data_IF_812989041025
#
_entry.id   IF_812989041025
#
_cell.length_a   1.000
_cell.length_b   1.000
_cell.length_c   1.000
_cell.angle_alpha   90.00
_cell.angle_beta   90.00
_cell.angle_gamma   90.00
#
_symmetry.space_group_name_H-M   'P 1'
#
loop_
_entity.id
_entity.type
_entity.pdbx_description
1 polymer ?
#
# COMPACT_ATOMS: atom_id res chain seq x y z
N UNK A 1 -39.44 -14.86 -3.60
CA UNK A 1 -38.89 -13.62 -4.42
C UNK A 1 -36.98 -13.55 -4.67
N UNK A 2 -36.35 -13.43 -3.04
CA UNK A 2 -35.44 -12.51 -2.61
C UNK A 2 -34.05 -14.00 -2.58
N UNK A 3 -34.42 -15.24 -2.64
CA UNK A 3 -33.96 -16.21 -2.96
C UNK A 3 -33.23 -16.47 -4.52
N UNK A 4 -34.37 -15.93 -5.58
CA UNK A 4 -34.07 -15.68 -7.33
C UNK A 4 -32.93 -14.90 -6.99
N UNK A 5 -32.51 -13.79 -6.37
CA UNK A 5 -31.83 -12.67 -6.90
C UNK A 5 -31.08 -13.02 -5.98
N UNK A 6 -30.17 -13.91 -5.16
CA UNK A 6 -29.27 -14.12 -4.53
C UNK A 6 -28.34 -15.60 -5.57
N UNK A 7 -29.13 -16.29 -6.05
CA UNK A 7 -29.02 -16.95 -6.71
C UNK A 7 -27.41 -16.99 -8.01
N UNK A 8 -26.30 -17.62 -7.58
CA UNK A 8 -24.84 -17.34 -8.24
C UNK A 8 -24.50 -16.08 -8.19
N UNK A 9 -24.50 -15.75 -6.61
CA UNK A 9 -23.69 -14.54 -6.59
C UNK A 9 -22.58 -14.45 -6.62
N UNK A 10 -21.93 -15.11 -6.91
CA UNK A 10 -20.30 -15.24 -7.69
C UNK A 10 -20.44 -14.31 -9.06
N UNK A 11 -21.14 -14.19 -9.98
CA UNK A 11 -21.36 -13.88 -10.87
C UNK A 11 -22.35 -12.99 -11.22
N UNK A 12 -22.32 -11.73 -9.96
CA UNK A 12 -23.41 -10.92 -9.72
C UNK A 12 -23.18 -9.72 -10.89
N UNK A 13 -24.51 -9.49 -11.89
CA UNK A 13 -24.36 -8.46 -13.10
C UNK A 13 -24.68 -7.47 -12.53
N UNK A 14 -24.69 -6.26 -13.27
CA UNK A 14 -24.61 -4.57 -12.77
C UNK A 14 -26.59 -4.67 -12.92
N UNK A 15 -26.89 -5.56 -13.38
CA UNK A 15 -28.83 -5.42 -13.69
C UNK A 15 -29.21 -6.43 -11.75
N UNK A 16 -28.02 -7.23 -11.96
CA UNK A 16 -28.74 -7.74 -10.40
C UNK A 16 -28.62 -6.50 -9.28
N UNK A 17 -27.31 -6.13 -9.04
CA UNK A 17 -26.94 -5.27 -8.63
C UNK A 17 -27.54 -3.93 -8.06
N UNK A 18 -28.26 -3.15 -8.89
CA UNK A 18 -29.40 -2.18 -9.60
C UNK A 18 -30.86 -3.05 -8.67
N UNK A 19 -30.72 -4.30 -8.95
CA UNK A 19 -32.50 -4.81 -8.44
C UNK A 19 -32.10 -4.84 -7.09
N UNK A 20 -31.77 -5.37 -6.46
CA UNK A 20 -30.59 -5.56 -4.82
C UNK A 20 -30.92 -4.24 -4.78
N UNK A 21 -30.33 -2.89 -4.66
CA UNK A 21 -29.86 -1.92 -4.27
C UNK A 21 -31.95 -1.11 -4.48
N UNK A 22 -31.83 -1.04 -5.49
CA UNK A 22 -33.68 -0.78 -5.32
C UNK A 22 -34.61 -1.61 -4.45
N UNK A 23 -34.32 -2.63 -3.82
CA UNK A 23 -34.99 -3.66 -2.70
C UNK A 23 -34.62 -2.76 -1.61
N UNK A 24 -33.31 -2.82 -1.10
CA UNK A 24 -32.76 -2.56 0.18
C UNK A 24 -32.87 -0.50 0.19
N UNK A 25 -32.56 -0.16 -0.78
CA UNK A 25 -33.11 1.23 -0.56
C UNK A 25 -33.86 1.84 -1.65
N UNK A 26 -35.18 1.82 -1.64
CA UNK A 26 -36.57 2.29 -2.49
C UNK A 26 -35.76 3.80 -2.68
N UNK A 27 -36.31 4.40 -3.97
CA UNK A 27 -36.13 5.50 -4.35
C UNK A 27 -37.37 6.50 -4.02
N UNK A 28 -37.51 7.35 -3.04
CA UNK A 28 -38.86 8.27 -2.54
C UNK A 28 -39.51 8.75 -3.88
N UNK A 29 -38.55 9.44 -4.72
CA UNK A 29 -38.75 9.87 -5.75
C UNK A 29 -39.81 9.59 -6.98
N UNK A 30 -39.31 7.98 -7.48
CA UNK A 30 -40.24 7.86 -8.37
C UNK A 30 -41.80 6.67 -7.69
N UNK A 31 -42.71 6.79 -8.21
CA UNK A 31 -43.78 5.25 -8.02
C UNK A 31 -42.93 3.93 -7.98
N UNK A 32 -42.78 3.59 -6.71
CA UNK A 32 -42.29 2.09 -6.81
C UNK A 32 -43.26 1.46 -7.74
N UNK A 33 -43.01 0.33 -9.00
CA UNK A 33 -44.15 -0.58 -8.93
C UNK A 33 -44.50 -1.02 -7.88
N UNK A 34 -45.69 -1.70 -8.28
CA UNK A 34 -46.42 -2.30 -7.29
C UNK A 34 -46.13 -3.99 -6.95
N UNK A 35 -45.24 -4.27 -7.79
CA UNK A 35 -44.52 -5.44 -6.93
C UNK A 35 -43.68 -5.59 -6.39
N UNK A 36 -43.04 -4.41 -5.97
CA UNK A 36 -41.92 -4.16 -5.25
C UNK A 36 -42.05 -3.36 -4.06
N UNK A 37 -43.33 -3.40 -3.60
CA UNK A 37 -43.78 -2.89 -2.60
C UNK A 37 -43.23 -4.23 -1.43
N UNK A 38 -41.81 -4.15 -0.93
CA UNK A 38 -40.93 -4.79 0.03
C UNK A 38 -42.01 -4.20 1.53
N UNK A 39 -41.93 -5.12 2.44
CA UNK A 39 -42.02 -4.67 4.06
C UNK A 39 -40.56 -4.24 4.49
N UNK A 40 -41.03 -3.60 5.48
CA UNK A 40 -39.35 -3.15 6.48
C UNK A 40 -38.97 -4.66 6.49
N UNK A 41 -40.05 -5.50 6.88
CA UNK A 41 -39.45 -7.42 7.55
C UNK A 41 -38.67 -8.21 6.15
N UNK A 42 -39.11 -7.61 4.90
CA UNK A 42 -38.58 -8.38 4.12
C UNK A 42 -37.31 -7.86 3.64
N UNK A 43 -37.10 -6.46 3.61
CA UNK A 43 -35.92 -5.71 3.55
C UNK A 43 -34.78 -6.03 4.90
N UNK A 44 -35.38 -6.16 5.94
CA UNK A 44 -34.04 -6.82 7.08
C UNK A 44 -33.42 -7.86 6.85
N UNK A 45 -34.55 -8.85 6.16
CA UNK A 45 -34.08 -10.38 5.58
C UNK A 45 -33.28 -10.42 5.00
N UNK A 46 -34.01 -9.76 4.08
CA UNK A 46 -33.17 -9.81 2.63
C UNK A 46 -31.56 -9.34 2.93
N UNK A 47 -31.55 -8.06 3.59
CA UNK A 47 -29.81 -7.26 3.91
C UNK A 47 -29.19 -8.36 5.11
N UNK A 48 -29.90 -9.15 5.41
CA UNK A 48 -29.03 -10.54 6.44
C UNK A 48 -28.48 -11.54 5.25
N UNK A 49 -29.31 -11.57 5.03
CA UNK A 49 -29.21 -12.84 3.60
C UNK A 49 -27.73 -12.49 2.50
N UNK A 50 -27.82 -10.75 2.14
CA UNK A 50 -26.55 -10.14 1.84
C UNK A 50 -25.65 -10.32 2.03
N UNK A 51 -25.26 -9.95 3.36
CA UNK A 51 -24.15 -9.92 4.18
C UNK A 51 -23.91 -11.08 4.34
N UNK A 52 -24.43 -12.45 4.54
CA UNK A 52 -24.17 -13.80 5.01
C UNK A 52 -23.24 -14.56 3.23
N UNK A 53 -23.93 -13.84 2.21
CA UNK A 53 -23.60 -14.16 0.81
C UNK A 53 -22.03 -13.92 0.62
N UNK A 54 -22.03 -12.69 1.17
CA UNK A 54 -21.09 -11.74 0.67
C UNK A 54 -20.03 -11.93 1.74
N UNK A 55 -19.90 -12.37 3.43
CA UNK A 55 -18.79 -12.97 4.05
C UNK A 55 -18.33 -14.15 3.60
N UNK A 56 -19.60 -15.10 2.87
CA UNK A 56 -18.83 -16.50 2.26
C UNK A 56 -18.10 -16.25 1.40
N UNK A 57 -18.49 -15.15 0.75
CA UNK A 57 -17.88 -15.43 -0.81
C UNK A 57 -16.14 -14.33 -0.94
N UNK A 58 -16.07 -13.54 -0.02
CA UNK A 58 -15.40 -13.60 0.49
C UNK A 58 -14.28 -14.22 0.93
N UNK A 59 -14.40 -15.09 1.95
CA UNK A 59 -13.76 -16.37 2.23
C UNK A 59 -13.64 -17.31 1.12
N UNK A 60 -14.37 -17.41 0.18
CA UNK A 60 -13.59 -17.97 -1.10
C UNK A 60 -12.63 -17.61 -2.21
N UNK A 61 -12.62 -16.25 -2.19
CA UNK A 61 -11.62 -15.41 -2.59
C UNK A 61 -10.23 -15.38 -1.86
N UNK A 62 -10.54 -15.56 -0.68
CA UNK A 62 -9.36 -15.39 0.02
C UNK A 62 -8.49 -16.97 -0.12
N UNK A 63 -9.18 -18.12 -0.48
CA UNK A 63 -8.80 -19.49 -0.35
C UNK A 63 -7.95 -19.50 -2.14
N UNK A 64 -8.52 -18.68 -3.20
CA UNK A 64 -7.87 -19.04 -4.44
C UNK A 64 -7.34 -17.71 -4.85
N UNK A 65 -6.94 -16.83 -4.73
CA UNK A 65 -6.10 -15.54 -5.02
C UNK A 65 -6.18 -15.62 -7.26
N UNK A 66 -5.90 -16.28 -7.86
CA UNK A 66 -6.36 -16.42 -9.07
C UNK A 66 -7.03 -17.12 -10.12
N UNK A 67 -8.11 -17.65 -9.81
CA UNK A 67 -8.84 -18.38 -10.29
C UNK A 67 -10.48 -17.26 -10.42
N UNK A 68 -11.07 -16.07 -9.98
CA UNK A 68 -11.77 -15.60 -9.60
C UNK A 68 -11.87 -14.92 -10.94
N UNK A 69 -13.04 -15.54 -11.83
CA UNK A 69 -13.68 -14.86 -12.85
C UNK A 69 -14.40 -13.50 -12.84
N UNK A 70 -14.53 -12.85 -11.69
CA UNK A 70 -15.06 -11.94 -10.98
C UNK A 70 -13.91 -10.78 -11.54
N UNK A 71 -14.43 -10.08 -12.87
CA UNK A 71 -13.67 -8.22 -13.37
C UNK A 71 -13.59 -7.75 -11.79
N UNK A 72 -12.69 -6.80 -12.13
CA UNK A 72 -12.80 -5.67 -10.96
C UNK A 72 -14.23 -4.64 -10.36
N UNK A 73 -15.33 -4.87 -11.37
CA UNK A 73 -16.12 -4.25 -11.06
C UNK A 73 -17.37 -5.05 -10.57
N UNK A 74 -17.06 -6.14 -10.46
CA UNK A 74 -17.99 -7.13 -9.45
C UNK A 74 -17.31 -7.49 -7.95
N UNK A 75 -16.42 -7.02 -8.16
CA UNK A 75 -16.06 -6.58 -6.33
C UNK A 75 -16.57 -5.88 -5.51
N UNK A 76 -16.52 -4.34 -6.44
CA UNK A 76 -16.71 -2.97 -6.13
C UNK A 76 -18.19 -2.90 -5.81
N UNK A 77 -19.05 -3.77 -6.63
CA UNK A 77 -20.48 -3.66 -6.60
C UNK A 77 -21.20 -5.11 -5.37
N UNK A 78 -20.41 -5.75 -4.69
CA UNK A 78 -20.68 -6.55 -4.02
C UNK A 78 -20.10 -6.39 -2.37
N UNK A 79 -18.83 -5.25 -2.59
CA UNK A 79 -18.85 -4.61 -1.26
C UNK A 79 -19.96 -3.20 -1.56
N UNK A 80 -20.31 -2.59 -2.38
CA UNK A 80 -21.22 -1.72 -1.77
C UNK A 80 -22.90 -2.24 -1.65
N UNK A 81 -22.86 -2.95 -2.11
CA UNK A 81 -24.34 -4.22 -1.50
C UNK A 81 -24.13 -4.37 -0.23
N UNK A 82 -23.08 -4.89 0.47
CA UNK A 82 -23.04 -5.38 1.87
C UNK A 82 -23.09 -4.24 2.69
N UNK A 83 -22.54 -2.98 1.85
CA UNK A 83 -21.99 -1.60 2.83
C UNK A 83 -24.18 -1.12 3.28
N UNK A 84 -24.66 -0.91 2.17
CA UNK A 84 -25.99 -1.15 1.80
C UNK A 84 -26.74 -1.94 2.66
N UNK A 85 -26.16 -2.83 2.72
CA UNK A 85 -27.11 -4.22 3.52
C UNK A 85 -27.05 -4.09 5.32
N UNK A 86 -25.67 -3.57 5.68
CA UNK A 86 -25.65 -2.97 6.52
C UNK A 86 -26.00 -1.48 7.43
N UNK A 87 -25.97 -0.64 6.33
CA UNK A 87 -27.07 0.60 6.62
C UNK A 87 -28.53 0.10 7.13
N UNK A 88 -29.04 -0.79 6.11
CA UNK A 88 -30.74 -1.52 6.31
C UNK A 88 -30.97 -1.89 7.64
N UNK A 89 -29.75 -2.77 8.17
CA UNK A 89 -30.02 -3.29 9.46
C UNK A 89 -29.43 -2.39 10.94
N UNK A 90 -28.94 -2.02 10.07
CA UNK A 90 -29.07 -0.42 11.39
C UNK A 90 -29.60 0.41 11.53
N UNK A 91 -31.38 0.33 10.57
CA UNK A 91 -31.96 1.15 10.55
C UNK A 91 -33.19 0.70 11.60
N UNK A 92 -33.03 -0.49 11.65
CA UNK A 92 -34.05 -1.08 12.92
C UNK A 92 -33.93 -0.63 14.08
N UNK A 93 -34.61 0.03 15.12
CA UNK A 93 -34.10 -0.02 16.69
C UNK A 93 -33.74 -1.25 17.59
N UNK A 94 -32.81 -1.56 18.01
CA UNK A 94 -32.36 -2.64 18.62
C UNK A 94 -33.20 -2.99 19.74
N UNK A 95 -33.48 -4.55 20.20
CA UNK A 95 -34.11 -4.88 21.36
C UNK A 95 -32.77 -6.14 21.60
N UNK A 96 -32.79 -5.63 22.94
CA UNK A 96 -30.88 -6.62 23.60
C UNK A 96 -30.18 -6.90 22.89
N UNK A 97 -28.46 -7.77 23.46
CA UNK A 97 -27.72 -7.95 22.93
C UNK A 97 -27.35 -8.24 21.56
N UNK A 98 -28.18 -7.99 20.52
CA UNK A 98 -28.27 -8.14 19.01
C UNK A 98 -27.48 -7.01 18.47
N UNK A 99 -26.82 -6.08 19.17
CA UNK A 99 -26.46 -4.86 18.46
C UNK A 99 -25.10 -5.21 18.93
N UNK A 100 -24.50 -5.89 19.54
CA UNK A 100 -23.28 -6.43 19.50
C UNK A 100 -22.46 -8.04 19.05
N UNK A 101 -23.64 -8.37 18.20
CA UNK A 101 -23.33 -9.25 17.06
C UNK A 101 -23.51 -8.83 15.67
N UNK A 102 -24.45 -7.77 15.84
CA UNK A 102 -24.07 -7.25 14.40
C UNK A 102 -22.67 -6.42 13.75
N UNK A 103 -22.90 -5.64 15.23
CA UNK A 103 -20.91 -5.07 14.89
C UNK A 103 -19.95 -6.02 14.95
N UNK A 104 -20.00 -7.00 15.65
CA UNK A 104 -18.64 -7.91 15.47
C UNK A 104 -18.81 -8.63 13.68
N UNK A 105 -20.01 -8.92 13.44
CA UNK A 105 -20.00 -9.02 11.83
C UNK A 105 -19.47 -8.15 10.78
N UNK A 106 -20.14 -6.64 11.04
CA UNK A 106 -19.93 -5.73 10.55
C UNK A 106 -17.52 -5.48 10.51
N UNK A 107 -17.02 -5.67 12.29
CA UNK A 107 -16.36 -6.01 11.98
C UNK A 107 -15.60 -7.04 11.40
N UNK A 108 -15.79 -8.46 11.18
CA UNK A 108 -15.61 -9.23 10.89
C UNK A 108 -15.26 -8.88 9.27
N UNK A 109 -16.25 -8.09 8.37
CA UNK A 109 -16.26 -7.97 6.94
C UNK A 109 -15.55 -7.00 6.22
N UNK A 110 -15.32 -6.08 6.91
CA UNK A 110 -14.35 -5.25 7.19
C UNK A 110 -12.80 -5.56 7.06
N UNK A 111 -12.53 -6.68 8.00
CA UNK A 111 -11.41 -7.66 8.21
C UNK A 111 -11.47 -8.11 6.85
N UNK A 112 -12.25 -9.09 6.23
CA UNK A 112 -11.82 -9.99 5.22
C UNK A 112 -12.19 -8.84 4.04
N UNK A 113 -12.66 -7.41 3.55
CA UNK A 113 -12.29 -6.73 2.57
C UNK A 113 -11.09 -6.13 2.35
N UNK A 114 -10.27 -6.40 3.81
CA UNK A 114 -8.99 -6.02 3.76
C UNK A 114 -8.28 -7.71 3.51
N UNK A 115 -8.59 -8.73 3.37
CA UNK A 115 -8.01 -9.84 3.38
C UNK A 115 -7.89 -10.24 1.59
N UNK A 116 -8.86 -9.25 1.00
CA UNK A 116 -9.04 -9.88 -0.39
C UNK A 116 -8.38 -8.37 -1.27
N UNK A 117 -7.79 -7.75 -0.49
CA UNK A 117 -7.29 -6.06 -1.04
C UNK A 117 -8.00 -5.10 -1.60
N UNK A 118 -9.37 -5.24 -0.84
CA UNK A 118 -10.27 -4.84 -1.50
C UNK A 118 -10.10 -2.86 -0.54
N UNK A 119 -9.33 -2.67 -0.34
CA UNK A 119 -8.77 -1.54 1.10
C UNK A 119 -9.53 -0.22 1.33
N UNK A 120 -9.54 0.10 0.21
CA UNK A 120 -10.41 1.82 0.24
C UNK A 120 -11.89 1.37 0.34
N UNK A 121 -12.38 0.18 -0.19
CA UNK A 121 -13.82 -0.39 0.69
C UNK A 121 -13.79 -0.53 2.18
N UNK A 122 -12.80 -1.22 2.95
CA UNK A 122 -12.39 -1.63 3.88
C UNK A 122 -12.56 -0.11 5.22
N UNK A 123 -12.02 1.05 4.45
CA UNK A 123 -11.58 1.86 4.91
C UNK A 123 -12.77 2.67 5.35
N UNK A 124 -13.79 3.00 4.24
CA UNK A 124 -15.09 3.52 4.04
C UNK A 124 -15.82 3.21 5.21
N UNK A 125 -15.92 1.37 5.11
CA UNK A 125 -16.88 0.68 6.02
C UNK A 125 -16.64 0.52 7.61
N UNK A 126 -15.38 0.88 7.50
CA UNK A 126 -14.91 1.32 9.08
C UNK A 126 -14.83 2.59 9.63
N UNK A 127 -14.72 3.53 8.62
CA UNK A 127 -15.81 4.68 9.27
C UNK A 127 -17.46 4.89 9.27
N UNK A 128 -17.86 4.61 8.60
CA UNK A 128 -19.29 3.76 8.79
C UNK A 128 -19.72 3.35 10.38
N UNK A 129 -18.89 2.25 10.80
CA UNK A 129 -18.70 1.48 11.55
C UNK A 129 -18.56 2.51 12.87
N UNK A 130 -17.38 3.09 12.70
CA UNK A 130 -16.72 4.21 14.09
C UNK A 130 -18.11 5.54 14.22
N UNK A 131 -18.50 5.88 13.22
CA UNK A 131 -19.09 7.17 12.93
C UNK A 131 -20.66 6.51 13.56
N UNK A 132 -21.12 5.38 13.81
CA UNK A 132 -22.20 4.55 14.32
C UNK A 132 -21.87 4.73 15.76
N UNK A 133 -20.68 4.24 15.94
CA UNK A 133 -20.38 3.74 17.66
C UNK A 133 -20.45 5.09 18.14
N UNK A 134 -19.81 6.00 17.66
CA UNK A 134 -19.37 7.53 18.12
C UNK A 134 -20.55 8.43 18.55
N UNK A 135 -21.69 8.11 16.90
CA UNK A 135 -22.67 9.27 16.95
C UNK A 135 -24.09 8.66 18.09
N UNK A 136 -23.71 7.75 18.82
CA UNK A 136 -24.20 7.40 19.97
C UNK A 136 -23.86 7.57 21.13
N UNK A 137 -22.46 8.29 20.72
CA UNK A 137 -21.81 9.13 22.41
C UNK A 137 -21.76 10.53 21.85
N UNK A 138 -21.24 11.08 21.12
CA UNK A 138 -21.38 12.04 20.70
C UNK A 138 -22.79 13.52 20.08
N UNK A 139 -23.38 14.37 20.55
CA UNK A 139 -24.47 14.99 20.29
C UNK A 139 -24.07 16.31 18.74
N UNK A 140 -24.63 15.60 18.07
CA UNK A 140 -24.50 16.00 16.88
C UNK A 140 -24.51 17.21 15.55
N UNK A 141 -24.34 18.42 16.16
CA UNK A 141 -24.19 19.68 15.83
C UNK A 141 -23.10 20.16 15.60
N UNK A 142 -21.57 19.33 15.11
CA UNK A 142 -20.87 20.07 15.29
C UNK A 142 -19.97 19.97 14.00
N UNK A 143 -20.06 18.50 13.31
CA UNK A 143 -18.92 18.30 12.28
C UNK A 143 -19.72 18.00 10.96
N UNK A 144 -19.28 18.97 10.57
CA UNK A 144 -19.15 18.96 8.84
C UNK A 144 -18.54 17.44 8.09
N UNK A 145 -19.47 16.32 7.80
CA UNK A 145 -18.78 14.91 7.53
C UNK A 145 -17.77 14.51 6.10
N UNK A 146 -17.64 15.88 5.15
CA UNK A 146 -17.47 15.46 3.99
C UNK A 146 -15.86 15.84 3.36
N UNK A 147 -14.81 15.45 4.47
CA UNK A 147 -13.85 15.21 3.83
C UNK A 147 -13.34 14.36 5.17
N UNK A 148 -12.94 12.98 5.42
CA UNK A 148 -12.48 12.12 5.50
C UNK A 148 -11.46 11.93 5.06
N UNK A 149 -9.79 12.74 5.82
CA UNK A 149 -8.58 12.27 5.97
C UNK A 149 -8.14 11.35 7.01
N UNK A 150 -7.22 10.17 6.23
CA UNK A 150 -6.46 9.55 7.63
C UNK A 150 -6.25 9.86 8.71
N UNK A 151 -6.31 11.03 8.86
CA UNK A 151 -6.17 11.65 9.94
C UNK A 151 -7.27 11.53 11.13
N UNK A 152 -8.70 11.65 10.89
CA UNK A 152 -10.03 11.77 11.37
C UNK A 152 -9.84 10.55 11.94
N UNK A 153 -9.92 9.48 11.11
CA UNK A 153 -9.92 8.41 11.14
C UNK A 153 -8.80 7.64 13.71
N UNK A 154 -7.92 8.65 13.19
CA UNK A 154 -6.81 8.41 14.04
C UNK A 154 -7.33 9.43 15.47
N UNK A 155 -8.48 10.24 15.29
CA UNK A 155 -8.31 11.29 15.90
C UNK A 155 -10.01 10.99 16.47
N UNK A 156 -10.03 9.68 17.13
CA UNK A 156 -11.27 9.32 17.41
C UNK A 156 -11.44 9.67 18.91
N UNK A 157 -12.48 11.25 18.91
CA UNK A 157 -12.51 11.70 20.65
C UNK A 157 -12.81 10.33 21.43
N UNK A 158 -12.02 10.62 22.65
CA UNK A 158 -12.39 10.07 24.05
C UNK A 158 -13.68 10.76 24.29
N UNK A 159 -14.93 9.52 24.28
CA UNK A 159 -16.32 9.58 24.69
C UNK A 159 -16.22 10.08 26.04
N UNK A 160 -16.99 11.07 26.06
CA UNK A 160 -17.59 11.70 27.39
C UNK A 160 -17.76 11.40 28.86
N UNK A 161 -18.63 9.73 27.97
CA UNK A 161 -19.06 8.91 29.10
C UNK A 161 -18.25 7.62 29.01
N UNK A 162 -17.81 7.07 30.16
CA UNK A 162 -17.49 5.36 30.30
C UNK A 162 -17.59 4.87 29.00
N UNK A 163 -16.78 4.34 28.02
CA UNK A 163 -17.34 3.26 26.74
C UNK A 163 -17.34 1.95 27.37
N UNK A 164 -18.44 1.54 27.28
CA UNK A 164 -18.51 -0.03 27.45
C UNK A 164 -17.00 -0.51 27.03
N UNK A 165 -16.34 -1.75 27.84
CA UNK A 165 -15.17 -2.55 27.59
C UNK A 165 -15.03 -3.18 26.58
N UNK A 166 -16.41 -3.58 25.71
CA UNK A 166 -16.88 -4.28 24.39
C UNK A 166 -16.93 -3.10 23.04
N UNK A 167 -16.91 -1.37 23.64
CA UNK A 167 -16.61 -0.30 22.05
C UNK A 167 -15.10 -0.21 22.49
N UNK A 168 -14.68 0.04 23.91
CA UNK A 168 -13.13 -0.17 23.90
C UNK A 168 -11.91 -0.89 23.08
N UNK A 169 -12.47 -2.45 23.35
CA UNK A 169 -11.75 -3.69 22.57
C UNK A 169 -12.33 -3.56 20.98
N UNK A 170 -13.41 -3.21 20.70
CA UNK A 170 -13.59 -3.10 19.45
C UNK A 170 -12.89 -1.56 18.79
N UNK A 171 -12.77 -1.01 19.24
CA UNK A 171 -12.00 0.33 18.62
C UNK A 171 -10.60 0.05 18.60
N UNK A 172 -9.70 -1.32 19.59
CA UNK A 172 -8.53 -1.11 19.72
C UNK A 172 -8.61 -2.34 18.70
N UNK A 173 -9.41 -3.27 18.39
CA UNK A 173 -9.15 -4.19 17.52
C UNK A 173 -9.54 -3.75 16.08
N UNK A 174 -10.09 -2.32 15.87
CA UNK A 174 -10.27 -1.91 14.99
C UNK A 174 -8.97 -0.86 13.80
N UNK A 175 -8.48 -0.34 15.23
CA UNK A 175 -7.02 0.49 15.07
C UNK A 175 -5.33 -0.66 15.05
N UNK A 176 -5.90 -1.80 15.31
CA UNK A 176 -4.94 -2.98 15.33
C UNK A 176 -5.06 -3.16 13.90
N UNK A 177 -6.04 -3.84 13.60
CA UNK A 177 -6.17 -3.95 12.02
C UNK A 177 -6.37 -3.20 11.14
N UNK A 178 -6.49 -1.49 11.03
CA UNK A 178 -6.11 -0.52 10.40
C UNK A 178 -4.38 -0.56 10.51
N UNK A 179 -4.25 -0.77 11.39
CA UNK A 179 -2.47 -0.58 11.55
C UNK A 179 -1.97 -2.12 10.71
N UNK A 180 -2.56 -3.04 10.62
CA UNK A 180 -1.80 -4.18 10.10
C UNK A 180 -2.49 -4.30 8.53
N UNK A 181 -3.55 -3.51 7.92
CA UNK A 181 -3.65 -3.05 6.60
C UNK A 181 -2.88 -2.11 6.49
N UNK A 182 -2.51 -0.97 6.97
CA UNK A 182 -1.29 0.27 6.51
C UNK A 182 -0.09 -0.72 6.48
N UNK A 183 0.32 -1.51 7.71
CA UNK A 183 1.56 -2.19 7.38
C UNK A 183 1.78 -2.65 6.46
N UNK A 184 0.65 -3.83 5.72
CA UNK A 184 0.35 -4.45 4.59
C UNK A 184 1.00 -3.78 3.26
N UNK A 185 0.30 -2.19 2.88
CA UNK A 185 0.38 -0.86 2.21
C UNK A 185 1.75 -0.34 2.31
N UNK A 186 2.05 -0.19 3.54
CA UNK A 186 3.23 0.81 3.70
C UNK A 186 4.86 0.04 3.28
N UNK A 187 4.33 -1.47 3.87
CA UNK A 187 5.04 -2.47 3.55
C UNK A 187 4.37 -3.09 2.08
N UNK A 188 4.79 -1.94 0.84
CA UNK A 188 4.70 -2.97 -0.23
C UNK A 188 5.90 -3.60 -0.19
N UNK A 189 5.55 -4.56 -0.25
CA UNK A 189 6.11 -6.27 -0.53
C UNK A 189 6.60 -5.89 -1.87
N UNK A 190 7.84 -6.35 -1.84
CA UNK A 190 8.76 -5.69 -3.08
C UNK A 190 8.39 -6.28 -4.46
N UNK A 191 7.40 -5.26 -5.35
CA UNK A 191 7.09 -5.96 -6.40
C UNK A 191 8.32 -6.36 -6.99
N UNK A 192 8.54 -7.11 -8.23
CA UNK A 192 9.80 -7.29 -8.84
C UNK A 192 9.97 -6.56 -10.16
N UNK A 193 11.04 -5.49 -10.02
CA UNK A 193 11.20 -4.83 -11.58
C UNK A 193 11.30 -5.65 -12.36
N UNK A 194 10.20 -5.06 -13.47
CA UNK A 194 10.10 -5.56 -14.92
C UNK A 194 11.25 -5.46 -15.98
N UNK A 195 11.13 -6.03 -16.75
CA UNK A 195 13.22 -5.71 -17.56
C UNK A 195 12.80 -4.35 -18.30
N UNK A 196 11.70 -4.05 -18.44
CA UNK A 196 10.93 -3.09 -19.44
C UNK A 196 11.49 -1.65 -18.07
N UNK A 197 11.19 -1.89 -17.29
CA UNK A 197 11.26 -0.67 -16.42
C UNK A 197 12.73 -0.36 -15.56
N UNK A 198 13.14 -1.66 -15.84
CA UNK A 198 14.87 -1.88 -15.83
C UNK A 198 15.37 -0.40 -17.03
N UNK A 199 15.17 -0.60 -18.36
CA UNK A 199 15.70 -0.26 -19.63
C UNK A 199 15.08 1.11 -19.50
N UNK A 200 14.22 1.14 -18.60
CA UNK A 200 13.16 2.39 -19.20
C UNK A 200 14.10 3.21 -17.79
N UNK A 201 14.45 3.08 -17.05
CA UNK A 201 14.67 3.52 -15.91
C UNK A 201 16.50 3.88 -16.53
N UNK A 202 17.29 3.05 -17.05
CA UNK A 202 18.66 2.90 -17.51
C UNK A 202 18.59 4.09 -18.89
N UNK A 203 17.82 3.88 -19.57
CA UNK A 203 17.16 4.97 -20.77
C UNK A 203 16.99 6.45 -20.70
N UNK A 204 16.69 6.85 -19.23
CA UNK A 204 16.05 7.97 -18.83
C UNK A 204 17.47 8.98 -18.96
N UNK A 205 16.69 9.95 -19.55
CA UNK A 205 18.08 11.10 -20.00
C UNK A 205 18.52 11.36 -18.32
N UNK A 206 17.98 11.58 -17.75
CA UNK A 206 18.46 11.84 -15.89
C UNK A 206 19.03 10.57 -15.26
N UNK A 207 18.90 9.73 -15.86
CA UNK A 207 18.93 8.34 -15.26
C UNK A 207 18.30 7.39 -13.91
N UNK A 208 18.70 6.40 -13.67
CA UNK A 208 17.56 5.57 -12.62
C UNK A 208 17.10 6.64 -11.27
N UNK A 209 18.17 7.29 -10.88
CA UNK A 209 17.92 8.12 -10.10
C UNK A 209 16.41 9.18 -10.35
N UNK A 210 16.53 10.11 -10.97
CA UNK A 210 15.74 10.75 -11.93
C UNK A 210 14.21 9.99 -11.84
N UNK A 211 14.06 8.93 -12.91
CA UNK A 211 13.03 7.43 -12.45
C UNK A 211 12.71 7.77 -11.06
N UNK A 212 13.38 7.15 -10.30
CA UNK A 212 13.55 6.71 -8.90
C UNK A 212 12.54 7.95 -8.08
N UNK A 213 12.98 8.61 -8.20
CA UNK A 213 12.64 10.30 -7.38
C UNK A 213 10.81 10.62 -7.87
N UNK A 214 9.94 9.82 -8.78
CA UNK A 214 8.66 9.52 -9.16
C UNK A 214 7.89 9.16 -8.08
N UNK A 215 8.48 7.99 -7.42
CA UNK A 215 7.93 6.92 -6.56
C UNK A 215 8.17 7.37 -4.85
N UNK A 216 7.07 7.06 -3.99
CA UNK A 216 7.21 7.34 -2.98
C UNK A 216 8.73 6.60 -1.94
N UNK A 217 8.82 7.05 -1.12
CA UNK A 217 10.34 6.84 -0.52
C UNK A 217 10.65 5.28 -0.39
N UNK A 218 10.02 4.62 0.05
CA UNK A 218 9.96 2.80 0.67
C UNK A 218 10.36 2.49 -0.83
N UNK A 219 9.34 2.41 -1.71
CA UNK A 219 9.53 2.05 -2.80
C UNK A 219 10.80 2.61 -4.29
N UNK A 220 10.80 4.01 -3.68
CA UNK A 220 12.10 4.98 -4.46
C UNK A 220 14.24 3.81 -3.66
N UNK A 221 14.06 3.54 -2.27
CA UNK A 221 14.64 3.34 -1.89
C UNK A 221 15.20 2.11 -2.42
N UNK A 222 13.83 0.88 -2.29
CA UNK A 222 14.03 -0.58 -2.69
C UNK A 222 14.70 -0.24 -4.01
N UNK A 223 13.84 0.40 -4.87
CA UNK A 223 14.41 0.62 -6.70
C UNK A 223 15.46 0.87 -6.64
N UNK A 224 16.13 2.05 -5.96
CA UNK A 224 17.47 2.68 -6.04
C UNK A 224 18.63 0.98 -5.39
N UNK A 225 17.91 0.94 -4.95
CA UNK A 225 19.04 -0.63 -3.99
C UNK A 225 19.27 -1.63 -5.07
N UNK A 226 18.00 -2.07 -6.11
CA UNK A 226 18.03 -3.10 -6.79
C UNK A 226 18.99 -2.87 -7.78
N UNK A 227 18.89 -1.40 -8.45
CA UNK A 227 19.65 -0.92 -9.31
C UNK A 227 20.90 -0.86 -8.99
N UNK A 228 21.36 -0.51 -8.11
CA UNK A 228 22.81 -0.69 -7.31
C UNK A 228 23.46 -2.01 -7.29
N UNK A 229 22.55 -2.70 -6.58
CA UNK A 229 22.97 -4.41 -6.63
C UNK A 229 22.97 -4.80 -8.36
N UNK A 230 22.54 -4.68 -9.46
CA UNK A 230 22.28 -5.02 -10.18
C UNK A 230 23.76 -4.73 -11.16
N UNK A 231 23.98 -3.35 -11.18
CA UNK A 231 25.84 -2.70 -11.48
C UNK A 231 26.54 -3.24 -10.38
N UNK A 232 26.46 -3.33 -9.56
CA UNK A 232 27.55 -4.61 -8.73
C UNK A 232 28.00 -5.74 -9.52
N UNK A 233 26.50 -6.71 -9.78
CA UNK A 233 27.03 -7.91 -10.49
C UNK A 233 27.55 -7.92 -11.78
N UNK A 234 26.86 -6.71 -12.48
CA UNK A 234 27.78 -6.33 -13.71
C UNK A 234 29.10 -6.06 -13.90
N UNK A 235 29.72 -5.37 -12.49
CA UNK A 235 30.78 -5.17 -12.85
C UNK A 235 32.18 -6.22 -12.30
N UNK A 236 30.71 -7.22 -12.16
CA UNK A 236 32.16 -8.40 -11.48
C UNK A 236 32.38 -8.85 -12.89
N UNK A 237 32.01 -8.94 -13.91
CA UNK A 237 32.19 -9.63 -15.09
C UNK A 237 32.38 -8.66 -16.19
N UNK A 238 32.53 -6.97 -16.09
CA UNK A 238 33.74 -6.67 -16.45
C UNK A 238 34.72 -6.37 -16.42
N UNK A 239 35.49 -5.63 -17.62
CA UNK A 239 36.83 -5.43 -17.66
C UNK A 239 37.33 -4.09 -16.32
N UNK A 240 38.50 -4.07 -15.70
CA UNK A 240 38.57 -3.25 -14.97
C UNK A 240 38.24 -1.50 -15.12
N UNK A 241 38.13 -1.17 -16.13
CA UNK A 241 38.39 0.38 -15.82
C UNK A 241 36.05 0.33 -15.98
N UNK A 242 35.03 -0.28 -16.94
CA UNK A 242 33.75 0.06 -16.67
C UNK A 242 33.65 -0.45 -15.50
N UNK A 243 34.31 -2.08 -14.57
CA UNK A 243 34.01 -2.38 -13.28
C UNK A 243 34.02 -0.77 -12.64
N UNK A 244 35.70 -0.41 -12.60
CA UNK A 244 35.65 0.66 -11.50
C UNK A 244 34.24 1.66 -11.70
N UNK A 245 33.75 1.77 -13.02
CA UNK A 245 32.62 2.67 -13.42
C UNK A 245 31.54 2.61 -12.93
N UNK A 246 31.08 1.50 -13.47
CA UNK A 246 29.78 0.89 -12.44
C UNK A 246 29.72 0.86 -11.19
N UNK A 247 30.85 0.24 -10.71
CA UNK A 247 31.11 0.62 -9.00
C UNK A 247 30.61 2.03 -8.36
N UNK A 248 31.43 2.79 -8.82
CA UNK A 248 30.94 4.15 -8.49
C UNK A 248 29.68 4.96 -8.97
N UNK A 249 29.10 4.60 -10.16
CA UNK A 249 27.89 4.55 -10.04
C UNK A 249 26.48 4.12 -9.33
N UNK A 250 26.75 2.77 -8.96
CA UNK A 250 26.41 2.10 -7.94
C UNK A 250 26.20 2.59 -6.46
N UNK A 251 27.70 2.81 -6.14
CA UNK A 251 27.63 3.67 -4.70
C UNK A 251 26.86 5.23 -4.96
N UNK A 252 26.69 5.64 -6.03
CA UNK A 252 25.68 7.03 -6.25
C UNK A 252 24.26 6.90 -6.12
N UNK A 253 24.01 5.35 -6.71
CA UNK A 253 22.75 5.09 -6.28
C UNK A 253 22.07 4.84 -5.02
N UNK A 254 23.26 4.08 -4.48
CA UNK A 254 22.43 3.21 -2.82
C UNK A 254 22.12 3.96 -2.61
N UNK A 255 20.60 3.69 -1.38
CA UNK A 255 20.32 5.07 -0.48
C UNK A 255 21.23 4.72 0.82
N UNK A 256 21.51 3.88 1.14
CA UNK A 256 22.41 3.30 2.31
C UNK A 256 23.83 2.84 2.12
N UNK A 257 25.06 3.22 2.11
CA UNK A 257 26.23 2.34 1.58
C UNK A 257 26.54 1.56 2.09
N UNK A 258 26.91 0.65 2.34
CA UNK A 258 27.29 -0.34 3.27
C UNK A 258 28.96 -0.45 3.02
N UNK A 259 29.78 -0.59 4.01
CA UNK A 259 31.52 -1.05 4.01
C UNK A 259 31.94 -1.39 2.98
N UNK A 260 31.74 -3.14 2.97
CA UNK A 260 31.53 -3.85 2.02
C UNK A 260 31.38 -3.22 0.84
N UNK A 261 30.61 -2.73 -0.21
CA UNK A 261 30.52 -2.50 -1.12
C UNK A 261 31.56 -1.15 -1.60
N UNK A 262 31.99 -0.69 -0.65
CA UNK A 262 33.14 0.56 -0.25
C UNK A 262 34.57 -0.07 -0.69
N UNK A 263 34.46 -1.43 0.01
CA UNK A 263 36.19 -2.18 0.10
C UNK A 263 35.87 -2.45 -1.54
N UNK A 264 34.84 -3.13 -1.58
CA UNK A 264 34.77 -3.34 -3.60
C UNK A 264 35.46 -2.74 -4.35
N UNK A 265 34.86 -1.42 -4.11
CA UNK A 265 34.96 0.17 -5.13
C UNK A 265 36.61 -0.17 -5.03
N UNK A 266 37.20 0.16 -3.75
CA UNK A 266 38.70 0.13 -3.67
C UNK A 266 39.73 -1.00 -3.98
N UNK A 267 39.18 -2.09 -3.76
CA UNK A 267 40.09 -2.99 -4.45
C UNK A 267 39.72 -2.89 -5.79
N UNK A 268 38.64 -2.25 -6.99
CA UNK A 268 38.96 -2.34 -8.66
C UNK A 268 40.13 -1.49 -8.66
N UNK A 269 39.81 0.01 -7.66
CA UNK A 269 41.06 0.95 -7.85
C UNK A 269 42.14 0.72 -7.67
N UNK A 270 42.53 -0.16 -6.31
CA UNK A 270 44.00 -0.79 -6.05
C UNK A 270 44.28 -1.94 -7.91
N UNK A 271 43.53 -2.54 -8.07
CA UNK A 271 43.82 -3.42 -8.84
C UNK A 271 44.28 -2.25 -10.36
N UNK A 272 43.20 -1.05 -10.64
CA UNK A 272 43.69 -0.63 -11.88
C UNK A 272 45.20 -0.32 -11.70
N UNK A 273 45.67 0.17 -10.51
CA UNK A 273 46.67 0.65 -10.50
C UNK A 273 47.88 -0.41 -10.20
N UNK A 274 47.79 -1.49 -10.10
CA UNK A 274 48.82 -2.27 -10.23
C UNK A 274 49.17 -3.38 -11.07
N UNK A 275 47.72 -3.72 -12.03
CA UNK A 275 47.26 -4.49 -13.28
C UNK A 275 47.60 -4.44 -14.38
N UNK A 276 46.95 -2.81 -14.59
CA UNK A 276 46.55 -1.96 -15.65
C UNK A 276 47.57 -1.10 -15.66
N UNK A 277 48.48 -0.95 -14.93
CA UNK A 277 49.78 -0.31 -14.79
C UNK A 277 49.36 1.45 -14.96
N UNK A 278 47.70 1.46 -14.47
CA UNK A 278 47.78 3.32 -14.77
C UNK A 278 47.83 4.10 -13.29
N UNK A 279 48.52 5.06 -13.50
CA UNK A 279 48.82 5.90 -12.50
C UNK A 279 47.64 6.74 -11.41
N UNK A 280 48.18 7.02 -10.60
CA UNK A 280 46.75 7.31 -9.66
C UNK A 280 46.37 8.92 -10.86
N UNK A 281 47.05 9.45 -11.25
CA UNK A 281 47.11 10.75 -11.81
C UNK A 281 45.71 10.11 -13.37
N UNK A 282 46.51 9.09 -13.82
CA UNK A 282 45.46 8.45 -14.85
C UNK A 282 44.17 8.11 -14.56
N UNK A 283 44.02 7.63 -13.26
CA UNK A 283 42.60 7.75 -12.82
C UNK A 283 41.84 8.96 -12.70
N UNK A 284 42.44 9.55 -12.07
CA UNK A 284 41.83 10.47 -11.59
C UNK A 284 41.11 11.34 -12.57
N UNK A 285 42.46 11.79 -14.24
CA UNK A 285 41.62 12.15 -15.57
C UNK A 285 40.77 11.06 -15.48
N UNK A 286 40.53 10.00 -15.68
CA UNK A 286 39.42 9.73 -16.23
C UNK A 286 38.30 9.17 -15.50
N UNK A 287 38.26 9.69 -14.40
CA UNK A 287 37.04 9.13 -13.27
C UNK A 287 37.45 10.41 -12.07
N UNK A 288 37.94 11.47 -12.28
CA UNK A 288 37.30 11.54 -11.05
C UNK A 288 36.59 13.08 -10.62
N UNK A 289 36.19 13.44 -12.38
CA UNK A 289 34.75 13.97 -11.76
C UNK A 289 33.76 13.21 -11.45
N UNK A 290 33.37 11.91 -12.17
CA UNK A 290 32.56 10.96 -11.06
C UNK A 290 33.18 10.56 -9.70
N UNK A 291 34.45 10.62 -9.23
CA UNK A 291 34.56 10.64 -7.71
C UNK A 291 34.40 11.11 -6.89
N UNK A 292 34.59 13.05 -7.44
CA UNK A 292 34.01 14.22 -7.36
C UNK A 292 32.31 14.14 -6.48
N UNK A 293 31.88 13.93 -7.66
CA UNK A 293 30.67 13.88 -7.53
C UNK A 293 30.17 12.80 -6.63
N UNK A 294 30.17 11.37 -6.56
CA UNK A 294 30.28 10.60 -5.65
C UNK A 294 30.35 11.38 -3.92
N UNK A 295 31.89 12.00 -4.08
CA UNK A 295 32.33 12.52 -2.66
C UNK A 295 30.90 13.45 -2.08
N UNK A 296 30.75 14.71 -3.29
CA UNK A 296 30.02 15.74 -2.90
C UNK A 296 28.21 14.96 -2.76
N UNK A 297 28.16 14.66 -3.26
CA UNK A 297 26.39 13.86 -3.20
C UNK A 297 26.08 13.00 -1.76
N UNK A 298 27.52 12.01 -1.45
CA UNK A 298 27.15 11.18 -0.24
C UNK A 298 28.34 11.61 0.60
N UNK A 299 28.72 12.40 0.92
CA UNK A 299 29.78 12.66 1.78
C UNK A 299 29.47 12.28 3.20
N UNK A 300 28.29 12.65 4.08
CA UNK A 300 28.12 12.27 5.18
C UNK A 300 27.88 10.67 5.68
N UNK A 301 28.27 9.92 4.35
CA UNK A 301 28.17 8.49 4.69
C UNK A 301 29.55 7.89 4.13
N UNK A 302 29.89 8.29 2.88
CA UNK A 302 31.41 8.22 3.09
C UNK A 302 32.28 8.03 4.09
N UNK A 303 32.48 9.42 5.02
CA UNK A 303 33.25 10.47 5.44
C UNK A 303 33.55 9.27 7.04
N UNK A 304 32.44 7.93 7.21
CA UNK A 304 32.15 6.64 8.08
C UNK A 304 33.36 6.03 7.77
N UNK A 305 33.72 5.69 6.54
CA UNK A 305 34.81 4.79 6.13
C UNK A 305 36.11 5.01 5.88
N UNK A 306 37.06 5.40 7.08
CA UNK A 306 38.48 5.66 6.72
C UNK A 306 39.12 5.41 5.49
N UNK A 307 39.10 3.94 4.66
CA UNK A 307 39.61 3.64 3.74
C UNK A 307 38.82 4.36 2.79
N UNK A 308 38.10 4.89 2.46
CA UNK A 308 37.36 6.19 1.51
C UNK A 308 38.24 7.39 1.58
N UNK A 309 37.89 7.78 2.82
CA UNK A 309 38.62 8.85 2.87
C UNK A 309 40.36 9.40 2.40
N UNK A 310 40.63 8.27 3.36
CA UNK A 310 42.51 8.10 2.37
C UNK A 310 42.19 7.80 1.04
N UNK A 311 41.71 7.13 0.26
CA UNK A 311 41.75 6.86 -1.35
C UNK A 311 40.87 8.50 -1.61
N UNK A 312 40.01 9.24 -1.06
CA UNK A 312 40.02 10.56 -1.78
C UNK A 312 40.58 11.31 -1.51
N UNK A 313 41.07 11.56 -0.78
CA UNK A 313 42.44 12.52 -0.35
C UNK A 313 43.69 12.18 -1.41
N UNK A 314 44.09 10.68 -1.26
CA UNK A 314 44.97 10.37 -2.70
C UNK A 314 44.28 10.83 -3.99
N UNK A 315 43.44 10.87 -4.40
CA UNK A 315 42.77 11.04 -5.81
C UNK A 315 42.52 12.52 -6.03
N UNK A 316 42.29 13.24 -4.86
CA UNK A 316 42.51 15.08 -4.58
C UNK A 316 43.87 15.24 -4.19
N UNK A 317 44.67 15.06 -4.30
CA UNK A 317 46.13 15.20 -3.76
C UNK A 317 46.58 15.15 -5.47
N UNK A 318 46.19 14.16 -6.12
CA UNK A 318 47.02 14.17 -7.67
C UNK A 318 46.51 15.01 -8.18
N UNK A 319 44.87 15.49 -8.43
CA UNK A 319 44.27 16.04 -9.35
C UNK A 319 45.05 17.59 -8.97
N UNK A 320 45.94 18.40 -7.99
CA UNK A 320 46.50 19.60 -7.69
C UNK A 320 47.61 19.70 -8.55
N UNK A 321 48.17 18.58 -9.39
CA UNK A 321 49.57 18.59 -9.78
C UNK A 321 49.09 18.34 -11.16
#
# INVERSE_FOLDING_TARGET
>A
MSDLVLLDFSNFSFDRFAKVQRILKPDNSLPAPTHLKSDATDRYELAKKVVNATLTLLDSWKKSPGTSLSSGSNKRYIGELASLAFSVIYERPVVNNTEYIIEKRHVSFILKLADVKMVDQALIELNHLAARLFNQIIDLNELDFFECSAASLLSIPIPRTSPSEATINLVILSQISLLKTLSTFLIKQPRPISNSAVLDAFGSPAGPRAWCALLAQPTRDQKLTLFSKLLFALSNNASLKPSFQYRILALRLIPKIENNYINLTLGTFESLRNISKMTTQDIVSEFGSKILKLSTERLSQLRKSDNYVLFFEICFNAAKQ
#
